data_IF_108372080827
#
_entry.id   IF_108372080827
#
_cell.length_a   1.000
_cell.length_b   1.000
_cell.length_c   1.000
_cell.angle_alpha   90.00
_cell.angle_beta   90.00
_cell.angle_gamma   90.00
#
_symmetry.space_group_name_H-M   'P 1'
#
loop_
_entity.id
_entity.type
_entity.pdbx_description
1 polymer ?
#
# COMPACT_ATOMS: atom_id res chain seq x y z
N UNK A 1 60.93 -39.72 -23.74
CA UNK A 1 61.20 -38.56 -23.27
C UNK A 1 59.60 -37.70 -23.92
N UNK A 2 58.87 -36.64 -23.07
CA UNK A 2 58.51 -35.87 -22.53
C UNK A 2 58.13 -34.99 -23.27
N UNK A 3 55.86 -35.33 -23.56
CA UNK A 3 55.33 -34.70 -23.00
C UNK A 3 55.42 -33.04 -22.89
N UNK A 4 54.54 -32.31 -23.47
CA UNK A 4 54.74 -30.60 -22.94
C UNK A 4 53.11 -30.86 -23.70
N UNK A 5 52.13 -30.65 -22.52
CA UNK A 5 50.51 -30.10 -23.05
C UNK A 5 50.41 -28.32 -23.02
N UNK A 6 49.52 -27.71 -23.74
CA UNK A 6 49.65 -26.55 -23.28
C UNK A 6 48.33 -26.32 -22.59
N UNK A 7 48.01 -25.68 -21.66
CA UNK A 7 47.34 -25.87 -20.97
C UNK A 7 45.99 -24.60 -21.36
N UNK A 8 45.04 -24.82 -21.60
CA UNK A 8 44.09 -23.21 -22.19
C UNK A 8 43.14 -23.16 -20.83
N UNK A 9 43.45 -21.87 -19.70
CA UNK A 9 42.56 -22.11 -18.68
C UNK A 9 41.48 -21.14 -19.31
N UNK A 10 40.57 -22.50 -19.57
CA UNK A 10 39.00 -22.33 -19.33
C UNK A 10 38.08 -21.24 -18.21
N UNK A 11 38.57 -19.94 -18.47
CA UNK A 11 38.00 -19.14 -17.32
C UNK A 11 36.49 -20.03 -17.00
N UNK A 12 36.02 -20.15 -15.58
CA UNK A 12 34.88 -21.07 -15.10
C UNK A 12 33.85 -19.99 -15.09
N UNK A 13 33.12 -19.27 -16.45
CA UNK A 13 32.04 -17.85 -15.91
C UNK A 13 31.00 -19.14 -15.22
N UNK A 14 30.93 -19.17 -13.39
CA UNK A 14 30.10 -19.68 -12.60
C UNK A 14 29.00 -18.58 -13.00
N UNK A 15 28.15 -19.35 -13.48
CA UNK A 15 26.35 -18.62 -13.83
C UNK A 15 26.03 -18.64 -12.22
N UNK A 16 26.26 -17.93 -11.76
CA UNK A 16 25.31 -17.83 -10.82
C UNK A 16 24.18 -17.99 -11.22
N UNK A 17 23.59 -18.99 -10.98
CA UNK A 17 21.92 -18.60 -11.09
C UNK A 17 21.47 -18.47 -9.86
N UNK A 18 20.77 -16.90 -10.03
CA UNK A 18 20.40 -16.45 -8.89
C UNK A 18 19.36 -17.52 -8.29
N UNK A 19 19.72 -17.62 -7.28
CA UNK A 19 18.76 -18.54 -6.61
C UNK A 19 17.07 -17.12 -5.96
N UNK A 20 16.43 -18.22 -6.55
CA UNK A 20 14.92 -17.31 -6.07
C UNK A 20 14.92 -16.75 -4.95
N UNK A 21 15.46 -15.33 -4.61
CA UNK A 21 15.13 -14.97 -3.49
C UNK A 21 14.23 -14.93 -3.12
N UNK A 22 14.51 -15.86 -1.97
CA UNK A 22 13.04 -16.29 -1.04
C UNK A 22 12.02 -15.22 -0.90
N UNK A 23 10.54 -15.53 -1.80
CA UNK A 23 9.84 -14.81 -1.60
C UNK A 23 9.14 -15.81 -0.40
N UNK A 24 8.76 -15.46 0.95
CA UNK A 24 8.17 -16.01 1.55
C UNK A 24 6.81 -16.22 1.92
N UNK A 25 6.26 -16.99 0.84
CA UNK A 25 5.16 -17.14 0.31
C UNK A 25 5.12 -17.98 -0.82
N UNK A 26 3.82 -19.34 -0.88
CA UNK A 26 3.22 -19.96 -2.05
C UNK A 26 3.23 -18.92 -2.97
N UNK A 27 3.23 -18.30 -3.94
CA UNK A 27 2.16 -17.92 -4.80
C UNK A 27 1.50 -16.63 -4.88
N UNK A 28 2.27 -15.26 -4.29
CA UNK A 28 0.78 -14.10 -4.03
C UNK A 28 0.49 -14.09 -5.32
N UNK A 29 -0.67 -13.41 -4.90
CA UNK A 29 -1.92 -13.09 -5.85
C UNK A 29 -1.27 -11.39 -5.82
N UNK A 30 -1.18 -11.26 -7.39
CA UNK A 30 -1.14 -9.79 -7.66
C UNK A 30 -2.58 -9.19 -7.15
N UNK A 31 -2.21 -7.87 -6.57
CA UNK A 31 -3.01 -7.12 -5.99
C UNK A 31 -3.46 -7.77 -4.93
N UNK A 32 -2.44 -8.42 -4.29
CA UNK A 32 -2.13 -8.81 -2.70
C UNK A 32 -1.81 -7.24 -1.82
N UNK A 33 -2.61 -6.93 -0.61
CA UNK A 33 -1.80 -5.89 0.16
C UNK A 33 -1.21 -6.42 1.52
N UNK A 34 0.41 -6.94 1.33
CA UNK A 34 0.89 -7.24 1.82
C UNK A 34 1.75 -6.10 3.33
N UNK A 35 1.76 -6.19 4.76
CA UNK A 35 1.52 -5.37 5.63
C UNK A 35 3.22 -6.38 6.16
N UNK A 36 4.06 -5.33 6.05
CA UNK A 36 6.14 -5.84 6.24
C UNK A 36 6.26 -4.70 7.35
N UNK A 37 6.77 -5.19 8.42
CA UNK A 37 7.48 -4.53 9.63
C UNK A 37 8.86 -4.01 9.03
N UNK A 38 9.50 -4.11 7.90
CA UNK A 38 10.57 -3.15 7.31
C UNK A 38 10.49 -1.85 7.02
N UNK A 39 11.69 -0.98 6.56
CA UNK A 39 11.13 0.38 6.17
C UNK A 39 11.50 0.17 4.30
N UNK A 40 11.08 -0.58 3.68
CA UNK A 40 10.68 -0.83 2.25
C UNK A 40 10.26 -1.90 1.79
N UNK A 41 9.36 -1.46 0.19
CA UNK A 41 8.41 -2.99 -0.06
C UNK A 41 9.87 -4.21 -1.09
N UNK A 42 9.65 -5.00 -0.74
CA UNK A 42 10.21 -6.24 -1.25
C UNK A 42 10.16 -5.97 -3.10
N UNK A 43 10.78 -6.63 -3.64
CA UNK A 43 10.97 -6.44 -4.97
C UNK A 43 9.50 -7.49 -5.59
N UNK A 44 9.12 -7.30 -6.27
CA UNK A 44 7.79 -7.87 -6.94
C UNK A 44 6.63 -6.84 -6.32
N UNK A 45 6.77 -6.17 -5.43
CA UNK A 45 5.30 -5.18 -4.71
C UNK A 45 5.58 -3.96 -4.55
N UNK A 46 4.99 -2.70 -4.68
CA UNK A 46 5.04 -1.34 -4.97
C UNK A 46 4.69 -0.52 -3.29
N UNK A 47 4.80 0.73 -2.86
CA UNK A 47 4.15 1.00 -1.69
C UNK A 47 2.72 1.20 -2.01
N UNK A 48 1.67 1.12 -1.00
CA UNK A 48 0.70 1.71 -0.98
C UNK A 48 -0.08 3.12 -0.48
N UNK A 49 0.68 4.13 -1.73
CA UNK A 49 0.87 5.67 -1.38
C UNK A 49 -0.07 6.17 -2.10
N UNK A 50 -0.82 5.69 -3.18
CA UNK A 50 -1.58 6.43 -3.52
C UNK A 50 -1.26 6.84 -5.54
N UNK A 51 0.49 6.47 -5.70
CA UNK A 51 0.40 6.95 -7.11
C UNK A 51 -0.10 6.41 -8.31
N UNK A 52 -0.04 7.08 -8.87
CA UNK A 52 -0.39 6.38 -10.59
C UNK A 52 0.18 5.70 -11.32
N UNK A 53 -0.10 4.68 -11.91
CA UNK A 53 0.90 3.70 -12.32
C UNK A 53 -0.12 3.29 -14.11
N UNK A 54 1.34 3.32 -15.02
CA UNK A 54 0.76 2.83 -16.58
C UNK A 54 -0.30 1.64 -16.82
N UNK A 55 -0.81 1.70 -17.10
CA UNK A 55 -2.13 0.48 -17.65
C UNK A 55 -1.03 0.02 -18.37
N UNK A 56 -0.61 0.11 -19.54
CA UNK A 56 0.33 -0.82 -20.22
C UNK A 56 1.25 -1.89 -19.98
N UNK A 57 2.18 -1.39 -18.83
CA UNK A 57 2.99 -2.17 -18.10
C UNK A 57 2.55 -2.98 -16.99
N UNK A 58 1.65 -2.38 -16.45
CA UNK A 58 0.83 -3.38 -15.02
C UNK A 58 -1.27 -3.64 -15.79
N UNK A 59 -1.09 -4.59 -16.74
CA UNK A 59 -2.14 -4.87 -17.36
C UNK A 59 -3.41 -5.39 -16.16
N UNK A 60 -2.18 -6.82 -15.57
CA UNK A 60 -2.81 -7.81 -14.62
C UNK A 60 -3.47 -6.98 -13.82
N UNK A 61 -2.35 -6.23 -12.93
CA UNK A 61 -3.00 -5.12 -11.79
C UNK A 61 -4.47 -4.38 -12.09
N UNK A 62 -4.27 -3.56 -13.26
CA UNK A 62 -5.35 -2.86 -13.86
C UNK A 62 -6.68 -3.57 -13.75
N UNK A 63 -6.50 -4.89 -14.28
CA UNK A 63 -8.05 -6.04 -14.31
C UNK A 63 -8.09 -6.13 -13.05
N UNK A 64 -8.05 -5.77 -11.99
CA UNK A 64 -7.99 -5.90 -11.03
C UNK A 64 -8.29 -4.88 -10.35
N UNK A 65 -7.61 -3.68 -10.25
CA UNK A 65 -8.23 -2.52 -9.37
C UNK A 65 -8.81 -1.87 -9.94
N UNK A 66 -9.23 -1.80 -11.68
CA UNK A 66 -9.61 -0.86 -12.28
C UNK A 66 -8.74 0.55 -12.03
N UNK A 67 -10.35 1.37 -11.64
CA UNK A 67 -9.93 2.76 -11.16
C UNK A 67 -10.77 3.00 -9.69
N UNK A 68 -10.70 2.11 -8.98
CA UNK A 68 -11.28 2.41 -7.47
C UNK A 68 -10.19 3.53 -6.76
N UNK A 69 -9.09 3.45 -7.20
CA UNK A 69 -8.21 4.12 -6.42
C UNK A 69 -7.65 5.68 -7.51
N UNK A 70 -8.29 5.99 -8.35
CA UNK A 70 -8.13 6.71 -9.32
C UNK A 70 -7.05 6.09 -10.58
N UNK A 71 -6.38 7.32 -11.25
CA UNK A 71 -6.52 7.29 -12.75
C UNK A 71 -7.36 7.61 -13.59
N UNK A 72 -7.27 7.59 -15.25
CA UNK A 72 -7.75 8.02 -16.18
C UNK A 72 -8.75 6.58 -16.41
N UNK A 73 -8.38 5.04 -16.43
CA UNK A 73 -8.67 4.35 -16.47
C UNK A 73 -8.06 4.07 -17.77
N UNK A 74 -7.52 4.79 -19.55
CA UNK A 74 -6.76 5.08 -20.64
C UNK A 74 -5.97 4.29 -20.36
N UNK A 75 -4.92 5.54 -19.76
CA UNK A 75 -3.30 4.98 -19.58
C UNK A 75 -2.81 4.96 -18.40
N UNK A 76 -3.49 5.31 -17.34
CA UNK A 76 -2.98 5.36 -16.00
C UNK A 76 -4.34 4.88 -14.94
N UNK A 77 -3.77 4.26 -13.75
CA UNK A 77 -4.42 3.75 -13.01
C UNK A 77 -4.02 4.25 -11.69
N UNK A 78 -4.39 4.48 -10.40
CA UNK A 78 -4.33 4.45 -8.95
C UNK A 78 -3.96 3.09 -8.30
N UNK A 79 -2.86 3.35 -7.23
CA UNK A 79 -2.87 2.28 -6.28
C UNK A 79 -3.55 3.00 -4.93
N UNK A 80 -4.63 1.86 -3.98
CA UNK A 80 -4.36 2.66 -2.83
C UNK A 80 -3.91 3.14 -2.12
N UNK A 81 -4.13 4.41 -1.20
CA UNK A 81 -3.33 5.27 -0.05
C UNK A 81 -3.77 4.56 1.15
N UNK A 82 -2.00 4.16 1.63
CA UNK A 82 -3.09 3.14 3.00
C UNK A 82 -2.10 4.18 3.98
N UNK A 83 -1.23 5.28 3.80
CA UNK A 83 -0.46 6.12 4.52
C UNK A 83 -1.33 7.09 5.56
N UNK A 84 -1.01 6.64 7.18
CA UNK A 84 -1.92 7.26 7.78
C UNK A 84 -3.62 6.83 7.87
N UNK A 85 -3.69 5.80 6.99
CA UNK A 85 -5.15 4.84 7.23
C UNK A 85 -5.20 3.80 7.42
N UNK A 86 -6.36 3.51 8.41
CA UNK A 86 -6.78 2.01 8.86
C UNK A 86 -7.83 1.55 7.64
N UNK A 87 -7.27 0.12 6.90
CA UNK A 87 -8.23 -0.72 6.18
C UNK A 87 -9.84 -0.80 6.78
N UNK A 88 -10.33 -0.98 6.55
CA UNK A 88 -11.60 -1.18 6.62
C UNK A 88 -12.68 -1.80 5.70
N UNK A 89 -13.46 -2.46 6.28
CA UNK A 89 -14.19 -4.06 5.04
C UNK A 89 -15.15 -2.87 4.33
N UNK A 90 -14.97 -3.47 3.00
CA UNK A 90 -16.26 -2.78 1.87
C UNK A 90 -17.40 -3.64 1.97
N UNK A 91 -18.27 -2.76 1.52
CA UNK A 91 -19.74 -3.64 1.75
C UNK A 91 -20.66 -2.70 2.94
N UNK A 92 -22.45 -3.34 2.34
CA UNK A 92 -22.66 -2.80 3.37
C UNK A 92 -22.97 -4.11 4.82
N UNK A 93 -22.90 -3.96 6.17
CA UNK A 93 -23.32 -4.87 7.06
C UNK A 93 -24.84 -4.50 7.74
N UNK A 94 -25.43 -5.43 8.37
CA UNK A 94 -26.99 -5.20 9.00
C UNK A 94 -26.55 -4.28 10.12
N UNK A 95 -27.06 -3.16 10.02
CA UNK A 95 -26.50 -1.47 10.79
C UNK A 95 -25.61 -1.31 10.52
N UNK A 96 -24.77 -1.17 9.81
CA UNK A 96 -23.48 -0.85 9.50
C UNK A 96 -23.96 0.72 8.11
N UNK A 97 -22.86 1.21 8.51
CA UNK A 97 -22.71 2.20 6.91
C UNK A 97 -22.28 1.46 6.08
N UNK A 98 -22.94 1.53 4.58
CA UNK A 98 -22.37 0.95 3.57
C UNK A 98 -20.89 1.93 3.16
N UNK A 99 -20.20 1.38 2.74
CA UNK A 99 -18.79 1.72 2.12
C UNK A 99 -18.39 1.06 0.88
N UNK A 100 -18.34 2.05 -0.23
CA UNK A 100 -17.53 1.30 -1.57
C UNK A 100 -16.10 1.01 -1.33
N UNK A 101 -15.63 0.01 -2.18
CA UNK A 101 -14.51 -0.18 -2.71
C UNK A 101 -13.59 0.95 -2.78
N UNK A 102 -12.83 1.77 -2.50
CA UNK A 102 -11.49 2.69 -2.82
C UNK A 102 -12.39 4.10 -2.13
N UNK A 103 -13.67 3.67 -1.36
CA UNK A 103 -13.98 4.90 -0.65
C UNK A 103 -12.86 5.59 0.52
N UNK A 104 -12.52 6.46 0.78
CA UNK A 104 -11.84 7.19 1.88
C UNK A 104 -12.71 8.12 2.39
N UNK A 105 -12.49 8.20 3.73
CA UNK A 105 -12.92 9.04 4.98
C UNK A 105 -12.34 9.04 6.08
N UNK A 106 -12.78 9.28 7.18
CA UNK A 106 -12.28 9.89 8.55
C UNK A 106 -11.53 11.33 8.29
N UNK A 107 -11.07 11.50 9.94
CA UNK A 107 -10.48 12.94 10.01
C UNK A 107 -9.18 12.17 10.93
N UNK A 108 -7.96 12.97 10.36
CA UNK A 108 -7.04 12.65 10.41
C UNK A 108 -6.88 13.80 12.59
N UNK A 109 -7.39 14.22 12.12
CA UNK A 109 -7.51 15.67 13.33
C UNK A 109 -8.86 16.28 13.60
N UNK A 110 -9.47 16.09 14.94
CA UNK A 110 -10.83 16.73 15.20
C UNK A 110 -10.74 18.01 16.08
N UNK A 111 -11.11 18.59 15.21
CA UNK A 111 -10.69 20.09 15.94
C UNK A 111 -12.35 20.03 17.55
N UNK A 112 -12.07 19.98 18.66
CA UNK A 112 -13.35 20.00 19.27
C UNK A 112 -13.75 21.46 19.96
N UNK A 113 -14.63 21.99 19.74
CA UNK A 113 -14.95 23.67 20.14
C UNK A 113 -15.77 23.49 21.98
N UNK A 114 -14.91 23.41 22.66
CA UNK A 114 -14.96 23.43 24.08
C UNK A 114 -15.37 25.41 24.01
N UNK A 115 -16.74 24.99 24.39
CA UNK A 115 -17.64 26.41 24.47
C UNK A 115 -17.29 26.79 26.39
N UNK A 116 -15.68 27.91 26.10
CA UNK A 116 -16.24 28.11 27.45
C UNK A 116 -17.52 28.89 27.56
N UNK A 117 -18.56 28.58 28.39
CA UNK A 117 -19.87 29.45 29.14
C UNK A 117 -19.27 30.19 29.87
N UNK A 118 -18.70 31.38 29.50
CA UNK A 118 -18.16 32.80 30.70
C UNK A 118 -19.87 33.15 30.65
N UNK A 119 -19.74 33.14 32.36
CA UNK A 119 -21.29 34.08 32.53
C UNK A 119 -20.91 35.42 32.64
N UNK A 120 -22.25 36.17 32.18
CA UNK A 120 -22.02 37.05 31.53
C UNK A 120 -21.34 38.34 31.71
N UNK A 121 -20.74 38.88 31.10
CA UNK A 121 -19.87 39.90 31.09
C UNK A 121 -18.66 40.16 30.23
N UNK A 122 -18.88 40.60 29.05
CA UNK A 122 -18.13 41.73 28.37
C UNK A 122 -16.85 40.99 27.85
N UNK A 123 -16.33 39.99 27.15
CA UNK A 123 -14.91 40.18 26.56
C UNK A 123 -15.26 39.02 25.50
N UNK A 124 -14.27 39.61 24.14
CA UNK A 124 -14.27 38.92 23.10
C UNK A 124 -14.21 37.41 23.49
N UNK A 125 -15.31 36.23 23.12
CA UNK A 125 -14.98 34.84 23.81
C UNK A 125 -14.14 34.26 22.05
N UNK A 126 -13.14 34.39 22.48
CA UNK A 126 -12.34 33.59 21.62
C UNK A 126 -12.51 31.96 22.13
N UNK A 127 -13.38 30.96 21.75
CA UNK A 127 -13.25 29.66 22.27
C UNK A 127 -11.72 28.84 21.98
N UNK A 128 -11.09 28.33 22.46
CA UNK A 128 -9.85 27.65 21.90
C UNK A 128 -10.21 26.84 21.26
N UNK A 129 -10.14 26.45 20.36
CA UNK A 129 -10.30 25.23 19.11
C UNK A 129 -8.89 24.26 19.84
N UNK A 130 -9.26 23.11 20.44
CA UNK A 130 -8.48 22.04 20.76
C UNK A 130 -8.26 20.98 19.64
N UNK A 131 -7.17 20.93 18.98
CA UNK A 131 -6.98 19.92 17.84
C UNK A 131 -6.99 18.23 18.92
N UNK A 132 -7.66 17.22 18.60
CA UNK A 132 -7.23 16.54 19.27
C UNK A 132 -6.91 15.58 18.35
N UNK A 133 -6.01 14.38 18.14
CA UNK A 133 -6.20 13.53 17.70
C UNK A 133 -6.76 12.40 18.45
N UNK A 134 -7.94 11.56 17.47
CA UNK A 134 -8.72 10.84 18.57
C UNK A 134 -8.26 9.29 17.80
N UNK A 135 -6.78 9.21 17.72
CA UNK A 135 -6.47 7.92 17.34
C UNK A 135 -5.91 6.91 18.51
N UNK A 136 -6.63 6.07 18.66
CA UNK A 136 -6.02 4.66 19.55
C UNK A 136 -4.85 4.43 19.83
N UNK A 137 -4.30 3.77 20.50
CA UNK A 137 -2.35 3.53 20.14
C UNK A 137 -2.36 2.64 19.21
N UNK A 138 -1.82 2.90 18.57
CA UNK A 138 -1.18 2.45 16.63
C UNK A 138 0.25 1.89 16.86
N UNK A 139 0.72 1.07 16.44
CA UNK A 139 1.81 0.92 15.25
C UNK A 139 1.99 1.12 13.92
N UNK A 140 2.76 1.45 13.80
CA UNK A 140 2.70 1.65 11.94
C UNK A 140 3.52 0.82 11.55
N UNK A 141 2.97 0.08 10.63
CA UNK A 141 3.58 -0.71 9.54
C UNK A 141 3.24 -0.29 8.17
N UNK A 142 4.11 -0.78 6.96
CA UNK A 142 4.43 -0.46 6.10
C UNK A 142 3.52 -1.01 5.28
N UNK A 143 2.64 -1.03 4.39
CA UNK A 143 1.82 -1.66 3.51
C UNK A 143 2.33 -1.42 1.97
N UNK A 144 2.05 -2.69 1.25
CA UNK A 144 2.93 -2.80 -0.15
C UNK A 144 1.63 -3.70 -1.13
N UNK A 145 1.52 -3.16 -2.67
CA UNK A 145 0.80 -4.03 -3.16
C UNK A 145 1.33 -5.11 -3.65
N UNK A 146 1.19 -6.42 -3.90
CA UNK A 146 1.49 -7.36 -5.14
C UNK A 146 1.51 -6.74 -6.18
N UNK A 147 2.58 -6.41 -6.79
CA UNK A 147 2.71 -5.95 -8.78
C UNK A 147 2.51 -7.64 -9.87
N UNK A 148 3.45 -8.27 -9.03
CA UNK A 148 4.05 -9.44 -9.33
C UNK A 148 3.44 -11.02 -9.23
N UNK A 149 2.80 -11.60 -9.53
CA UNK A 149 2.54 -13.01 -9.12
C UNK A 149 1.37 -13.67 -10.10
N UNK A 150 0.86 -14.46 -8.39
CA UNK A 150 -0.23 -15.07 -9.92
C UNK A 150 -1.43 -13.93 -10.13
N UNK A 151 -2.33 -14.53 -11.12
CA UNK A 151 -4.00 -13.97 -11.20
C UNK A 151 -4.41 -14.44 -10.25
N UNK A 152 -5.69 -13.34 -9.71
CA UNK A 152 -6.39 -14.41 -8.98
C UNK A 152 -7.29 -15.43 -10.19
N UNK A 153 -7.72 -15.74 -10.65
CA UNK A 153 -9.11 -16.41 -10.77
C UNK A 153 -10.34 -16.39 -10.20
N UNK A 154 -11.02 -15.45 -11.14
CA UNK A 154 -12.65 -15.58 -9.84
C UNK A 154 -13.53 -16.63 -10.62
N UNK A 155 -13.69 -18.01 -9.79
CA UNK A 155 -14.58 -19.28 -10.02
C UNK A 155 -16.14 -18.56 -10.61
#
# INVERSE_FOLDING_TARGET
MLKTTIAAAALTTLAIAAAPTAHAGPDEYIGEIITVGFNFCPRGTLEADGRLLSISENTALFSLFGTFYGGDGRTTFGLPDLRGRTVIGAGKGEGLTERTLGQSGGMENHSTFNPVILDQGGGDVMGDSATGENMPPFLALKQCVVTQGIYPSRN
#
